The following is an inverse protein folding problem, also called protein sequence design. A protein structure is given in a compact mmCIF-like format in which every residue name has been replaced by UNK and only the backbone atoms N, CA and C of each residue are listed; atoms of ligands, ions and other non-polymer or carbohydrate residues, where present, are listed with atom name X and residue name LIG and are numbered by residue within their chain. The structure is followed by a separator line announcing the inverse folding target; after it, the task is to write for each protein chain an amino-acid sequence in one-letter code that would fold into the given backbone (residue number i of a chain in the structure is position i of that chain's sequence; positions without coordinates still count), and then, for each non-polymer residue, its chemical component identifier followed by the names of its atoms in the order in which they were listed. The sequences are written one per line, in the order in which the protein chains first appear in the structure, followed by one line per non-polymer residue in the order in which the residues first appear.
data_IF_457799946517
#
_entry.id   IF_457799946517
#
_cell.length_a   1.000
_cell.length_b   1.000
_cell.length_c   1.000
_cell.angle_alpha   90.00
_cell.angle_beta   90.00
_cell.angle_gamma   90.00
#
_symmetry.space_group_name_H-M   'P 1'
#
loop_
_entity.id
_entity.type
_entity.pdbx_description
1 polymer ?
#
# COMPACT_ATOMS: atom_id res chain seq x y z
N UNK A 1 -21.98 -5.69 31.69
CA UNK A 1 -20.54 -6.21 31.50
C UNK A 1 -19.86 -5.79 30.04
N UNK A 2 -18.73 -5.05 30.53
CA UNK A 2 -17.95 -5.11 28.86
C UNK A 2 -16.84 -5.41 28.62
N UNK A 3 -17.75 -6.22 27.35
CA UNK A 3 -16.43 -7.17 26.66
C UNK A 3 -15.27 -6.00 26.41
N UNK A 4 -13.85 -6.58 26.72
CA UNK A 4 -13.00 -5.52 26.25
C UNK A 4 -12.94 -5.85 24.39
N UNK A 5 -13.37 -5.17 23.39
CA UNK A 5 -13.13 -4.83 22.01
C UNK A 5 -11.81 -5.14 21.65
N UNK A 6 -11.48 -6.31 21.43
CA UNK A 6 -9.95 -6.44 20.94
C UNK A 6 -9.99 -5.89 19.97
N UNK A 7 -9.27 -5.03 19.70
CA UNK A 7 -8.59 -3.68 18.38
C UNK A 7 -8.42 -4.45 17.43
N UNK A 8 -8.82 -4.47 16.27
CA UNK A 8 -8.62 -5.59 15.32
C UNK A 8 -7.19 -4.78 14.90
N UNK A 9 -6.62 -5.66 14.34
CA UNK A 9 -4.88 -5.41 13.94
C UNK A 9 -4.72 -3.98 13.14
N UNK A 10 -5.84 -3.95 12.19
CA UNK A 10 -6.21 -2.80 11.08
C UNK A 10 -6.11 -1.83 12.23
N UNK A 11 -7.05 -1.49 13.17
CA UNK A 11 -7.14 -0.66 14.53
C UNK A 11 -5.87 -0.35 14.87
N UNK A 12 -5.13 -1.39 15.35
CA UNK A 12 -4.00 -0.87 15.83
C UNK A 12 -2.60 -0.23 15.10
N UNK A 13 -3.35 -0.76 13.53
CA UNK A 13 -2.10 0.20 12.60
C UNK A 13 -2.33 1.47 12.96
N UNK A 14 -3.63 1.62 12.04
CA UNK A 14 -3.87 2.89 12.33
C UNK A 14 -3.75 4.15 13.17
N UNK A 15 -3.97 3.20 14.93
CA UNK A 15 -3.56 4.30 15.79
C UNK A 15 -2.20 5.08 15.11
N UNK A 16 -2.03 6.37 15.47
CA UNK A 16 -0.63 6.89 15.12
C UNK A 16 0.71 6.64 16.04
N UNK A 17 0.29 6.43 17.43
CA UNK A 17 1.40 5.50 18.18
C UNK A 17 1.89 4.39 18.01
N UNK A 18 0.48 3.71 18.15
CA UNK A 18 1.12 2.09 17.61
C UNK A 18 1.37 1.72 16.38
N UNK A 19 1.26 2.52 15.33
CA UNK A 19 2.48 2.12 13.99
C UNK A 19 3.41 2.61 13.87
N UNK A 20 3.42 4.05 14.17
CA UNK A 20 4.87 4.35 15.10
C UNK A 20 5.81 3.82 15.99
N UNK A 21 5.50 2.84 16.50
CA UNK A 21 6.01 1.85 17.11
C UNK A 21 6.51 0.74 16.14
N UNK A 22 5.27 0.26 15.38
CA UNK A 22 5.54 -0.87 14.52
C UNK A 22 6.85 -0.86 13.71
N UNK A 23 6.51 0.50 12.82
CA UNK A 23 7.89 1.07 12.12
C UNK A 23 9.35 1.07 12.86
N UNK A 24 8.93 1.74 13.47
CA UNK A 24 10.53 1.88 14.49
C UNK A 24 10.99 0.09 15.13
N UNK A 25 10.24 -0.81 15.22
CA UNK A 25 10.28 -1.77 15.65
C UNK A 25 11.01 -2.82 14.04
N UNK A 26 9.98 -2.55 13.07
CA UNK A 26 10.65 -3.36 12.08
C UNK A 26 11.88 -2.65 11.90
N UNK A 27 12.06 -1.28 11.49
CA UNK A 27 14.10 -0.47 11.33
C UNK A 27 14.81 -0.83 12.04
N UNK A 28 14.31 -1.63 13.85
CA UNK A 28 15.48 -2.19 14.46
C UNK A 28 15.60 -3.73 13.84
N UNK A 29 14.78 -4.53 13.51
CA UNK A 29 14.89 -5.72 13.03
C UNK A 29 15.76 -5.83 11.52
N UNK A 30 15.44 -4.39 10.48
CA UNK A 30 16.25 -4.57 9.48
C UNK A 30 17.44 -3.23 9.20
N UNK A 31 17.99 -3.42 10.99
CA UNK A 31 19.11 -2.61 11.32
C UNK A 31 20.42 -2.30 10.18
N UNK A 32 20.67 -3.14 9.08
CA UNK A 32 21.86 -2.45 7.72
C UNK A 32 21.06 -1.59 7.37
N UNK A 33 19.71 -1.01 7.46
CA UNK A 33 18.92 -0.28 6.07
C UNK A 33 18.28 0.74 6.74
N UNK A 34 18.67 2.17 6.47
CA UNK A 34 17.67 3.30 7.04
C UNK A 34 16.32 3.06 6.34
N UNK A 35 15.32 4.19 6.95
CA UNK A 35 13.66 4.26 6.35
C UNK A 35 14.21 4.90 4.67
N UNK A 36 14.72 6.17 4.74
CA UNK A 36 15.02 5.97 2.99
C UNK A 36 15.45 5.33 2.65
N UNK A 37 16.63 4.27 2.52
CA UNK A 37 17.10 3.35 1.63
C UNK A 37 15.95 2.10 1.31
N UNK A 38 15.36 2.12 2.10
CA UNK A 38 14.24 1.47 2.10
C UNK A 38 12.79 1.90 0.76
N UNK A 39 12.62 3.23 1.01
CA UNK A 39 11.80 3.19 0.53
C UNK A 39 12.29 3.65 -1.10
N UNK A 40 13.31 4.10 -1.29
CA UNK A 40 13.94 4.32 -2.64
C UNK A 40 14.50 3.07 -3.09
N UNK A 41 14.78 1.68 -3.08
CA UNK A 41 15.02 0.72 -3.39
C UNK A 41 13.57 0.32 -3.84
N UNK A 42 12.73 0.39 -2.65
CA UNK A 42 11.19 0.05 -3.32
C UNK A 42 10.88 0.56 -4.34
N UNK A 43 11.04 1.73 -4.69
CA UNK A 43 9.71 2.51 -5.45
C UNK A 43 11.28 2.31 -6.89
N UNK A 44 12.49 2.06 -6.43
CA UNK A 44 13.02 1.66 -8.20
C UNK A 44 12.71 0.04 -8.16
N UNK A 45 12.98 -0.76 -7.63
CA UNK A 45 12.18 -1.98 -7.92
C UNK A 45 10.93 -1.41 -8.49
N UNK A 46 9.51 -1.30 -8.03
CA UNK A 46 8.38 -1.10 -8.94
C UNK A 46 8.31 -0.19 -10.18
N UNK A 47 9.30 0.97 -10.27
CA UNK A 47 9.27 1.48 -11.07
C UNK A 47 9.90 0.42 -12.58
N UNK A 48 11.29 -0.68 -12.19
CA UNK A 48 11.52 -0.97 -13.03
C UNK A 48 10.97 -2.46 -13.51
N UNK A 49 9.76 -2.90 -12.71
CA UNK A 49 9.52 -3.95 -13.11
C UNK A 49 7.97 -3.31 -13.86
N UNK A 50 7.35 -2.24 -14.09
CA UNK A 50 6.20 -1.75 -14.80
C UNK A 50 4.93 -2.31 -14.07
N UNK A 51 4.97 -3.05 -13.39
CA UNK A 51 4.10 -3.55 -12.15
C UNK A 51 3.92 -3.75 -10.35
N UNK A 52 3.14 -3.83 -10.36
CA UNK A 52 3.14 -3.95 -8.43
C UNK A 52 2.35 -5.13 -8.33
N UNK A 53 2.91 -6.46 -8.60
CA UNK A 53 2.83 -7.59 -8.12
C UNK A 53 3.49 -7.92 -7.40
N UNK A 54 3.01 -8.99 -6.14
CA UNK A 54 3.88 -9.37 -5.17
C UNK A 54 4.64 -10.43 -5.22
N UNK A 55 5.68 -10.41 -6.43
CA UNK A 55 6.90 -10.76 -7.00
C UNK A 55 8.06 -9.80 -7.00
N UNK A 56 7.38 -8.71 -6.95
CA UNK A 56 8.28 -7.15 -7.11
C UNK A 56 8.71 -6.79 -5.43
N UNK A 57 10.21 -7.43 -5.33
CA UNK A 57 10.76 -7.13 -4.44
C UNK A 57 12.31 -6.60 -3.93
N UNK A 58 12.72 -6.51 -3.04
CA UNK A 58 13.85 -5.30 -2.34
C UNK A 58 14.40 -6.94 -1.39
N UNK A 59 16.12 -6.41 -1.95
CA UNK A 59 16.52 -7.37 -0.94
C UNK A 59 17.20 -6.45 0.81
N UNK A 60 16.72 -7.67 1.65
CA UNK A 60 17.23 -6.52 2.83
C UNK A 60 17.91 -7.74 3.51
N UNK A 61 18.95 -7.38 4.62
CA UNK A 61 19.29 -7.72 5.99
C UNK A 61 18.92 -7.71 7.17
N UNK A 62 17.72 -8.34 7.30
CA UNK A 62 17.25 -8.62 9.17
C UNK A 62 18.17 -9.83 9.88
N UNK A 63 18.19 -8.75 11.03
CA UNK A 63 19.06 -9.55 12.50
C UNK A 63 18.83 -10.33 12.79
N UNK A 64 17.43 -11.05 12.35
CA UNK A 64 17.04 -11.91 13.99
C UNK A 64 16.15 -12.91 12.86
N UNK A 65 16.26 -13.18 11.58
CA UNK A 65 15.20 -13.98 10.71
C UNK A 65 16.30 -14.86 10.30
N UNK A 66 16.13 -16.38 10.29
CA UNK A 66 16.82 -17.37 10.11
C UNK A 66 16.75 -17.54 9.09
N UNK A 67 17.62 -18.08 8.29
CA UNK A 67 17.06 -18.65 6.60
C UNK A 67 15.92 -20.11 7.03
N UNK A 68 14.80 -19.28 6.39
CA UNK A 68 13.91 -20.11 6.82
C UNK A 68 13.31 -20.33 4.85
N UNK A 69 13.75 -21.38 4.17
CA UNK A 69 13.92 -21.44 3.15
C UNK A 69 12.17 -21.81 2.33
N UNK A 70 11.97 -20.87 1.51
CA UNK A 70 10.60 -21.39 0.78
C UNK A 70 9.39 -21.04 1.61
N UNK A 71 9.15 -20.14 2.93
CA UNK A 71 8.65 -19.66 3.85
C UNK A 71 8.02 -17.92 3.76
N UNK A 72 7.60 -17.87 3.17
CA UNK A 72 6.58 -16.49 3.35
C UNK A 72 6.64 -16.29 4.24
N UNK A 73 6.76 -14.89 5.35
CA UNK A 73 6.72 -14.77 6.54
C UNK A 73 6.39 -13.19 6.70
N UNK A 74 6.21 -12.61 7.50
CA UNK A 74 5.30 -10.80 8.01
C UNK A 74 6.86 -10.84 8.46
N UNK A 75 7.94 -9.47 8.37
CA UNK A 75 8.66 -8.88 8.87
C UNK A 75 8.25 -8.89 10.68
N UNK A 76 6.72 -8.36 10.96
CA UNK A 76 6.73 -8.22 12.81
C UNK A 76 5.59 -9.95 12.91
N UNK A 77 5.89 -11.06 12.67
CA UNK A 77 5.26 -12.16 13.26
C UNK A 77 3.67 -11.88 13.29
N UNK A 78 2.53 -12.12 13.53
CA UNK A 78 1.23 -11.39 13.41
C UNK A 78 0.86 -10.40 12.88
N UNK A 79 1.59 -9.50 12.94
CA UNK A 79 0.77 -7.98 13.27
C UNK A 79 1.12 -7.32 11.14
N UNK A 80 0.38 -6.07 11.41
CA UNK A 80 0.35 -5.91 9.76
C UNK A 80 1.73 -5.06 9.25
N UNK A 81 2.64 -5.84 8.60
CA UNK A 81 3.74 -5.32 8.34
C UNK A 81 4.30 -6.36 6.82
N UNK A 82 4.98 -5.92 6.11
CA UNK A 82 6.01 -6.60 5.09
C UNK A 82 6.22 -7.63 4.61
N UNK A 83 5.56 -8.59 3.86
CA UNK A 83 6.12 -9.98 3.01
C UNK A 83 7.70 -10.27 3.49
N UNK A 84 8.39 -10.98 3.94
CA UNK A 84 9.80 -11.35 3.54
C UNK A 84 10.17 -12.92 3.63
N UNK A 85 11.11 -13.18 2.82
CA UNK A 85 11.37 -14.93 2.27
C UNK A 85 12.77 -14.71 1.90
N UNK A 86 13.38 -15.74 1.93
CA UNK A 86 14.48 -16.49 1.69
C UNK A 86 14.27 -17.35 0.60
N UNK A 87 15.26 -16.32 -0.33
CA UNK A 87 15.83 -16.96 -1.70
C UNK A 87 17.06 -16.71 -1.94
N UNK A 88 17.52 -17.46 -2.68
CA UNK A 88 19.26 -17.53 -3.51
C UNK A 88 20.06 -17.08 -2.54
N UNK A 89 20.26 -16.92 -1.21
CA UNK A 89 21.00 -16.99 -0.32
C UNK A 89 20.57 -15.50 0.60
N UNK A 90 19.76 -15.11 0.27
CA UNK A 90 19.02 -13.54 0.40
C UNK A 90 17.76 -13.88 1.05
N UNK A 91 17.59 -12.70 1.86
CA UNK A 91 16.15 -12.18 2.39
C UNK A 91 16.05 -11.10 1.55
N UNK A 92 14.73 -11.24 1.39
CA UNK A 92 13.80 -10.64 -0.02
C UNK A 92 12.16 -9.80 1.17
N UNK A 93 11.78 -9.08 0.50
CA UNK A 93 10.80 -7.96 0.88
C UNK A 93 9.78 -7.31 -0.02
N UNK A 94 8.77 -7.70 -0.12
CA UNK A 94 7.44 -7.07 -0.75
C UNK A 94 7.96 -5.41 -1.22
N UNK A 95 8.03 -5.02 -2.07
CA UNK A 95 8.24 -3.88 -2.60
C UNK A 95 7.13 -3.06 -2.60
N UNK A 96 5.82 -3.46 -2.78
CA UNK A 96 4.82 -2.19 -2.66
C UNK A 96 4.13 -2.71 -0.89
N UNK A 97 3.97 -3.52 -0.13
CA UNK A 97 4.15 -3.53 0.64
C UNK A 97 4.97 -2.20 1.66
N UNK A 98 6.45 -2.43 1.38
CA UNK A 98 7.15 -1.51 2.56
C UNK A 98 6.60 0.06 1.77
N UNK A 99 6.55 0.43 0.94
CA UNK A 99 5.75 1.59 0.74
C UNK A 99 4.64 1.94 1.64
N UNK A 100 3.74 0.46 1.44
CA UNK A 100 2.70 1.04 1.95
C UNK A 100 3.09 1.30 3.54
N UNK A 101 3.82 0.50 4.13
CA UNK A 101 4.11 0.17 5.93
C UNK A 101 4.84 1.19 6.44
N UNK A 102 6.09 2.06 5.78
CA UNK A 102 6.89 2.38 6.68
C UNK A 102 6.73 3.89 5.93
N UNK A 103 5.45 4.13 5.06
CA UNK A 103 5.14 5.75 4.57
C UNK A 103 3.68 6.34 5.23
N UNK A 104 3.80 7.39 6.48
CA UNK A 104 3.04 8.23 6.15
C UNK A 104 1.97 8.57 5.05
N UNK A 105 0.67 8.95 5.05
CA UNK A 105 -0.36 9.54 4.39
C UNK A 105 0.21 10.66 3.07
N UNK A 106 1.23 11.49 3.51
CA UNK A 106 2.13 12.77 3.08
C UNK A 106 3.20 12.13 1.80
N UNK A 107 3.77 11.05 2.60
CA UNK A 107 5.28 10.85 2.22
C UNK A 107 4.66 10.00 0.90
N UNK A 108 3.51 8.53 1.17
CA UNK A 108 3.22 7.81 0.31
C UNK A 108 3.16 8.34 -0.68
N UNK A 109 2.57 9.71 -1.18
CA UNK A 109 1.88 10.01 -2.35
C UNK A 109 3.25 10.43 -3.05
N UNK A 110 4.72 11.35 -2.44
CA UNK A 110 5.59 11.22 -2.91
C UNK A 110 6.58 10.39 -3.28
N UNK A 111 6.53 9.16 -3.09
CA UNK A 111 7.42 8.07 -3.25
C UNK A 111 6.17 7.41 -4.52
N UNK A 112 5.06 7.36 -4.32
CA UNK A 112 4.17 6.64 -5.02
C UNK A 112 3.46 7.56 -6.82
N UNK A 113 3.80 8.02 -6.46
CA UNK A 113 3.04 9.32 -7.80
C UNK A 113 3.81 9.37 -9.09
N UNK A 114 5.75 9.12 -8.90
CA UNK A 114 6.39 8.85 -9.87
C UNK A 114 5.87 7.09 -10.62
N UNK A 115 5.72 6.54 -10.04
CA UNK A 115 5.72 5.22 -10.06
C UNK A 115 4.03 5.21 -11.72
N UNK A 116 3.21 5.98 -11.26
CA UNK A 116 1.81 6.01 -11.43
C UNK A 116 2.09 6.50 -13.11
N UNK A 117 1.37 5.18 -14.36
CA UNK A 117 1.45 5.64 -15.79
C UNK A 117 0.82 7.13 -16.14
N UNK A 118 1.04 7.71 -17.28
CA UNK A 118 0.44 8.25 -18.11
C UNK A 118 -0.82 8.05 -18.45
N UNK A 119 -2.20 7.92 -18.02
CA UNK A 119 -3.32 7.59 -18.45
C UNK A 119 -3.71 8.02 -19.85
N UNK A 120 -3.95 7.74 -21.13
CA UNK A 120 -4.30 8.18 -22.09
C UNK A 120 -5.65 8.28 -22.27
N UNK A 121 -5.84 6.98 -22.43
CA UNK A 121 -7.92 7.13 -22.28
C UNK A 121 -8.48 6.39 -20.92
N UNK A 122 -9.33 6.25 -20.96
CA UNK A 122 -10.75 5.51 -19.68
C UNK A 122 -10.15 3.80 -19.85
N UNK A 123 -9.69 2.92 -21.01
CA UNK A 123 -9.63 1.99 -21.37
C UNK A 123 -8.26 1.60 -20.69
N UNK A 124 -7.61 2.39 -20.85
CA UNK A 124 -6.03 1.95 -19.93
C UNK A 124 -5.97 2.60 -18.62
N UNK A 125 -6.84 3.09 -18.46
CA UNK A 125 -7.31 3.27 -16.66
C UNK A 125 -7.66 2.11 -16.70
N UNK A 126 -9.08 1.73 -17.07
CA UNK A 126 -9.46 0.47 -16.45
C UNK A 126 -8.82 -0.73 -16.53
N UNK A 127 -7.84 -1.07 -17.21
CA UNK A 127 -7.42 -2.39 -17.53
C UNK A 127 -6.04 -2.03 -16.80
N UNK A 128 -5.34 -0.99 -16.53
CA UNK A 128 -4.63 -0.61 -15.54
C UNK A 128 -5.04 -1.31 -13.46
N UNK A 129 -6.41 -1.11 -13.02
CA UNK A 129 -7.07 -0.98 -12.37
C UNK A 129 -7.27 -2.35 -12.03
N UNK A 130 -7.10 -3.21 -13.04
CA UNK A 130 -7.30 -4.62 -13.13
C UNK A 130 -6.19 -5.35 -12.80
N UNK A 131 -5.10 -5.16 -12.98
CA UNK A 131 -3.27 -5.71 -12.83
C UNK A 131 -2.38 -5.15 -12.16
N UNK A 132 -2.76 -4.01 -12.24
CA UNK A 132 -1.15 -3.32 -11.09
C UNK A 132 -1.38 -3.99 -9.97
N UNK A 133 -2.20 -4.13 -9.06
CA UNK A 133 -1.60 -4.93 -7.65
C UNK A 133 -2.55 -6.33 -7.67
N UNK A 134 -1.70 -7.26 -6.95
CA UNK A 134 -2.26 -8.69 -6.84
C UNK A 134 -3.08 -9.10 -5.97
N UNK A 135 -3.73 -7.88 -4.76
CA UNK A 135 -5.12 -7.83 -4.91
C UNK A 135 -6.37 -7.31 -5.94
N UNK A 136 -6.83 -8.10 -6.95
CA UNK A 136 -7.85 -7.77 -7.93
C UNK A 136 -9.25 -6.95 -7.07
N UNK A 137 -9.39 -5.84 -8.08
CA UNK A 137 -10.61 -5.13 -7.62
C UNK A 137 -11.87 -5.95 -7.67
N UNK A 138 -12.60 -5.63 -6.92
CA UNK A 138 -14.19 -6.11 -7.55
C UNK A 138 -14.40 -4.99 -8.75
N UNK A 139 -15.29 -6.17 -9.84
CA UNK A 139 -15.90 -5.69 -10.62
C UNK A 139 -16.68 -4.29 -10.39
N UNK A 140 -17.18 -4.05 -9.38
CA UNK A 140 -18.08 -2.76 -8.35
C UNK A 140 -17.25 -2.03 -8.49
N UNK A 141 -16.00 -2.00 -7.72
CA UNK A 141 -14.95 -1.17 -7.33
C UNK A 141 -14.63 -0.74 -7.81
N UNK A 142 -14.61 -1.35 -9.99
CA UNK A 142 -13.63 -0.56 -10.75
C UNK A 142 -14.80 0.19 -11.32
N UNK A 143 -16.16 -0.14 -11.23
CA UNK A 143 -17.11 0.74 -12.19
C UNK A 143 -17.49 1.84 -11.43
N UNK A 144 -17.41 1.81 -10.05
CA UNK A 144 -17.31 3.23 -9.19
C UNK A 144 -16.35 4.23 -9.60
N UNK A 145 -15.20 3.75 -9.65
CA UNK A 145 -13.56 4.25 -9.69
C UNK A 145 -14.02 5.06 -10.83
N UNK A 146 -14.46 4.23 -12.18
CA UNK A 146 -14.23 4.72 -13.38
C UNK A 146 -15.42 5.78 -13.52
N UNK A 147 -16.82 5.87 -12.85
CA UNK A 147 -17.76 6.48 -12.83
C UNK A 147 -17.08 7.87 -11.91
N UNK A 148 -16.35 7.84 -11.15
CA UNK A 148 -15.49 9.23 -10.59
C UNK A 148 -15.00 9.95 -11.71
N UNK A 149 -14.05 8.95 -12.00
CA UNK A 149 -12.80 10.01 -12.90
C UNK A 149 -13.06 10.87 -13.85
N UNK A 150 -14.04 11.09 -14.09
CA UNK A 150 -14.93 12.40 -15.02
C UNK A 150 -14.50 13.57 -14.24
N UNK A 151 -15.12 13.32 -12.96
CA UNK A 151 -15.05 14.29 -11.78
C UNK A 151 -13.68 14.96 -10.88
N UNK A 152 -12.65 13.48 -10.76
CA UNK A 152 -11.49 13.05 -10.61
C UNK A 152 -10.06 13.32 -11.78
N UNK A 153 -9.30 13.81 -11.94
CA UNK A 153 -8.12 13.23 -12.74
C UNK A 153 -7.60 12.01 -12.63
N UNK A 154 -7.65 11.37 -13.72
CA UNK A 154 -7.15 9.93 -13.88
C UNK A 154 -5.93 9.48 -12.62
N UNK A 155 -5.20 10.50 -12.58
CA UNK A 155 -3.87 10.18 -11.69
C UNK A 155 -4.14 10.61 -10.14
N UNK A 156 -5.42 11.24 -10.03
CA UNK A 156 -5.71 10.95 -8.82
C UNK A 156 -6.33 10.21 -8.52
N UNK A 157 -7.45 9.65 -9.56
CA UNK A 157 -8.13 8.25 -8.75
C UNK A 157 -7.06 7.15 -9.09
N UNK A 158 -5.83 7.00 -9.81
CA UNK A 158 -5.03 6.08 -9.77
C UNK A 158 -4.61 6.11 -8.20
N UNK A 159 -3.93 7.16 -7.64
CA UNK A 159 -3.83 7.36 -5.92
C UNK A 159 -4.42 6.61 -5.59
N UNK A 160 -6.28 7.01 -5.60
CA UNK A 160 -7.03 6.62 -4.88
C UNK A 160 -7.39 5.24 -4.96
N UNK A 161 -7.15 4.33 -5.85
CA UNK A 161 -7.05 3.16 -5.58
C UNK A 161 -6.08 2.61 -4.97
N UNK A 162 -4.82 3.28 -5.49
CA UNK A 162 -3.58 2.58 -4.09
C UNK A 162 -4.13 2.91 -2.87
N UNK A 163 -5.15 3.96 -2.82
CA UNK A 163 -4.84 4.14 -1.09
C UNK A 163 -5.75 2.32 -0.78
N UNK A 164 -6.94 2.72 -1.71
CA UNK A 164 -7.88 1.72 -1.54
C UNK A 164 -7.20 0.20 -1.42
N UNK A 165 -6.16 -0.11 -1.78
CA UNK A 165 -5.34 -1.30 -2.70
C UNK A 165 -4.47 -1.49 -0.82
N UNK A 166 -4.09 -0.15 -0.35
CA UNK A 166 -2.90 -0.44 0.78
C UNK A 166 -4.15 -0.61 1.98
N UNK A 167 -5.35 -0.41 2.30
CA UNK A 167 -6.13 -0.31 2.83
C UNK A 167 -7.05 -1.81 3.11
N UNK A 168 -7.16 -2.30 2.08
CA UNK A 168 -7.23 -3.53 1.94
C UNK A 168 -5.87 -4.51 1.96
N UNK A 169 -4.93 -4.43 2.19
CA UNK A 169 -3.97 -4.94 2.83
C UNK A 169 -3.75 -4.85 4.38
N UNK A 170 -3.66 -3.75 5.10
CA UNK A 170 -3.93 -3.51 6.51
C UNK A 170 -5.04 -4.38 6.82
N UNK A 171 -6.10 -4.44 6.38
CA UNK A 171 -7.94 -5.41 6.70
C UNK A 171 -7.23 -6.66 6.60
N UNK A 172 -6.08 -7.13 5.57
CA UNK A 172 -6.13 -8.65 5.31
C UNK A 172 -7.56 -9.37 4.52
N UNK A 173 -7.72 -8.05 3.66
CA UNK A 173 -8.89 -8.40 2.91
C UNK A 173 -8.28 -8.86 1.21
N UNK A 174 -8.70 -10.26 0.94
CA UNK A 174 -7.70 -10.79 -1.05
C UNK A 174 -8.46 -10.09 -1.62
N UNK A 175 -9.03 -9.38 -2.10
CA UNK A 175 -9.59 -8.52 -3.01
C UNK A 175 -9.96 -7.05 -2.40
N UNK A 176 -10.17 -6.02 -3.15
CA UNK A 176 -10.42 -4.78 -2.75
C UNK A 176 -12.19 -4.52 -3.04
N UNK A 177 -12.90 -4.33 -2.15
CA UNK A 177 -14.40 -4.26 -2.22
C UNK A 177 -14.92 -2.97 -1.96
N UNK A 178 -16.80 -2.93 -2.67
CA UNK A 178 -16.95 -1.52 -3.40
C UNK A 178 -17.21 -1.18 -1.35
N UNK A 179 -17.27 -1.72 -0.58
CA UNK A 179 -17.69 -1.06 0.65
C UNK A 179 -16.55 0.18 0.80
N UNK A 180 -15.06 -0.64 1.07
CA UNK A 180 -13.38 0.19 1.46
C UNK A 180 -13.54 1.65 0.48
N UNK A 181 -14.17 0.97 -1.16
CA UNK A 181 -14.18 1.99 -2.05
C UNK A 181 -14.87 3.29 -1.61
N UNK A 182 -16.42 3.13 -1.25
CA UNK A 182 -17.00 4.17 -0.99
C UNK A 182 -16.53 5.04 0.09
N UNK A 183 -16.15 4.30 1.57
CA UNK A 183 -15.76 4.64 2.51
C UNK A 183 -14.48 5.90 2.05
N UNK A 184 -13.38 5.11 1.59
CA UNK A 184 -12.54 6.15 0.83
C UNK A 184 -13.12 7.14 0.03
N UNK A 185 -13.29 7.01 -0.50
CA UNK A 185 -13.92 8.35 -1.74
C UNK A 185 -14.42 9.25 -0.87
N UNK A 186 -15.79 9.23 0.16
CA UNK A 186 -16.47 9.71 0.96
C UNK A 186 -15.13 10.69 1.70
N UNK A 187 -14.05 10.34 2.20
CA UNK A 187 -12.97 10.88 3.02
C UNK A 187 -11.95 12.01 1.88
N UNK A 188 -12.00 11.38 0.37
CA UNK A 188 -11.60 12.54 -0.23
C UNK A 188 -11.89 13.38 -1.12
N UNK A 189 -13.70 13.42 -1.24
CA UNK A 189 -14.91 14.38 -1.66
C UNK A 189 -14.62 15.99 -0.63
N UNK A 190 -14.66 15.42 0.70
CA UNK A 190 -14.63 16.20 1.62
C UNK A 190 -13.34 16.95 1.72
N UNK A 191 -12.22 16.55 0.95
CA UNK A 191 -10.47 17.20 0.93
C UNK A 191 -10.44 18.11 -0.26
N UNK A 192 -11.52 17.97 -1.29
CA UNK A 192 -11.18 19.06 -2.73
C UNK A 192 -11.76 20.31 -2.00
N UNK A 193 -10.47 21.54 -2.62
CA UNK A 193 -10.64 22.71 -1.86
C UNK A 193 -12.03 23.25 -2.54
N UNK A 194 -13.07 24.16 -1.38
CA UNK A 194 -14.15 24.60 -1.83
C UNK A 194 -13.73 25.67 -2.83
N UNK A 195 -13.86 25.76 -4.18
CA UNK A 195 -13.53 26.96 -4.78
C UNK A 195 -13.69 28.45 -4.27
N UNK A 196 -12.89 29.21 -4.49
CA UNK A 196 -13.23 29.84 -3.94
C UNK A 196 -14.39 30.87 -5.13
N UNK A 197 -15.12 31.48 -4.49
CA UNK A 197 -16.00 31.89 -5.74
C UNK A 197 -15.16 33.60 -5.95
N UNK A 198 -15.28 33.29 -7.71
CA UNK A 198 -14.24 34.39 -8.16
C UNK A 198 -15.45 35.58 -8.70
N UNK A 199 -15.21 36.39 -7.46
CA UNK A 199 -15.69 37.63 -7.56
C UNK A 199 -14.81 38.66 -8.77
#
# INVERSE_FOLDING_TARGET
MNTPQARTKAALFHDVHTGKLLRQRALIRLSAHTKEDLLLAAQQALHTAGHWQDDVAIPIRPRTLGPHQGRVLTLIGSQVSPRVWFADGQHWMAALQTLYFFTDSYERAHYLRPLLPAFANRDAFSHWLQHFSSRPFEAATIALILSRTSSMTRQLSALLAVEMDREAWIQGVSTVPLALAAQLMGRFDFQAPHEIPSN
#
